data_IF_076288622801
#
_entry.id   IF_076288622801
#
_cell.length_a   1.000
_cell.length_b   1.000
_cell.length_c   1.000
_cell.angle_alpha   90.00
_cell.angle_beta   90.00
_cell.angle_gamma   90.00
#
_symmetry.space_group_name_H-M   'P 1'
#
loop_
_entity.id
_entity.type
_entity.pdbx_description
1 polymer ?
#
# COMPACT_ATOMS: atom_id res chain seq x y z
N UNK A 1 -47.73 46.69 26.60
CA UNK A 1 -47.06 45.63 26.38
C UNK A 1 -47.85 44.54 25.33
N UNK A 2 -47.75 44.86 23.58
CA UNK A 2 -48.62 43.72 22.97
C UNK A 2 -47.91 42.91 22.63
N UNK A 3 -48.42 41.75 23.11
CA UNK A 3 -48.06 40.30 21.84
C UNK A 3 -47.49 40.46 20.11
N UNK A 4 -47.93 41.46 19.88
CA UNK A 4 -47.88 41.84 17.86
C UNK A 4 -46.54 42.36 18.28
N UNK A 5 -45.62 42.86 18.41
CA UNK A 5 -44.43 42.90 18.80
C UNK A 5 -43.24 42.09 18.23
N UNK A 6 -44.16 40.67 18.17
CA UNK A 6 -42.97 39.76 17.47
C UNK A 6 -42.26 39.11 16.14
N UNK A 7 -41.01 39.17 16.23
CA UNK A 7 -39.86 39.36 15.51
C UNK A 7 -40.57 38.09 14.37
N UNK A 8 -40.52 38.59 13.29
CA UNK A 8 -40.44 36.93 12.41
C UNK A 8 -39.42 35.96 13.04
N UNK A 9 -39.82 34.62 13.16
CA UNK A 9 -38.45 33.95 13.02
C UNK A 9 -37.71 33.74 12.17
N UNK A 10 -36.48 34.02 12.62
CA UNK A 10 -35.27 33.92 11.65
C UNK A 10 -35.49 32.63 10.33
N UNK A 11 -36.17 32.69 8.96
CA UNK A 11 -35.63 31.21 8.21
C UNK A 11 -34.96 30.64 8.46
N UNK A 12 -35.11 29.70 8.64
CA UNK A 12 -33.88 28.01 9.16
C UNK A 12 -33.28 27.94 7.73
N UNK A 13 -31.85 28.39 7.75
CA UNK A 13 -31.11 28.19 6.79
C UNK A 13 -31.14 26.68 6.25
N UNK A 14 -31.80 26.48 4.51
CA UNK A 14 -32.01 24.91 4.59
C UNK A 14 -30.49 24.40 3.75
N UNK A 15 -29.67 25.26 3.81
CA UNK A 15 -28.02 25.07 3.47
C UNK A 15 -27.52 23.91 4.30
N UNK A 16 -28.05 24.35 6.08
CA UNK A 16 -27.32 23.86 6.84
C UNK A 16 -27.07 22.49 6.95
N UNK A 17 -28.30 21.93 6.77
CA UNK A 17 -28.79 20.44 6.65
C UNK A 17 -27.66 19.37 5.28
N UNK A 18 -27.99 20.63 4.44
CA UNK A 18 -26.84 19.27 3.57
C UNK A 18 -25.75 19.95 3.93
N UNK A 19 -25.03 20.99 4.57
CA UNK A 19 -24.06 21.21 4.63
C UNK A 19 -23.34 19.88 5.54
N UNK A 20 -23.96 19.54 6.65
CA UNK A 20 -24.04 18.42 7.65
C UNK A 20 -23.62 17.24 7.03
N UNK A 21 -24.72 16.76 5.93
CA UNK A 21 -24.98 15.70 5.23
C UNK A 21 -23.87 15.26 4.42
N UNK A 22 -23.40 16.93 4.03
CA UNK A 22 -21.83 16.34 3.10
C UNK A 22 -20.77 16.32 3.81
N UNK A 23 -20.63 17.02 4.83
CA UNK A 23 -19.45 16.45 5.82
C UNK A 23 -19.44 15.07 6.32
N UNK A 24 -20.68 14.69 6.74
CA UNK A 24 -20.67 13.14 7.21
C UNK A 24 -20.13 12.24 5.50
N UNK A 25 -20.55 12.42 4.67
CA UNK A 25 -20.30 11.77 3.23
C UNK A 25 -18.75 11.64 3.55
N UNK A 26 -18.31 13.17 3.28
CA UNK A 26 -17.10 13.25 3.43
C UNK A 26 -16.25 12.50 4.02
N UNK A 27 -16.53 12.62 5.25
CA UNK A 27 -15.81 11.64 6.45
C UNK A 27 -15.81 10.05 6.25
N UNK A 28 -16.86 9.42 5.90
CA UNK A 28 -17.03 8.39 5.37
C UNK A 28 -16.21 7.92 4.70
N UNK A 29 -16.23 9.04 3.43
CA UNK A 29 -15.36 8.73 2.40
C UNK A 29 -14.21 8.26 2.54
N UNK A 30 -13.38 9.44 3.12
CA UNK A 30 -11.69 9.95 3.36
C UNK A 30 -11.85 9.24 4.15
N UNK A 31 -12.08 8.50 5.44
CA UNK A 31 -11.81 7.53 5.85
C UNK A 31 -11.74 6.13 5.14
N UNK A 32 -12.73 5.94 4.34
CA UNK A 32 -12.52 4.52 3.19
C UNK A 32 -11.42 4.91 2.24
N UNK A 33 -10.88 5.72 1.89
CA UNK A 33 -9.88 5.98 1.22
C UNK A 33 -8.79 6.21 2.29
N UNK A 34 -8.57 6.46 2.97
CA UNK A 34 -7.44 6.75 3.91
C UNK A 34 -7.09 5.01 4.48
N UNK A 35 -8.41 4.50 4.78
CA UNK A 35 -7.59 2.86 5.10
C UNK A 35 -7.22 2.09 4.13
N UNK A 36 -8.07 2.23 2.63
CA UNK A 36 -7.86 1.76 1.53
C UNK A 36 -6.03 2.20 0.93
N UNK A 37 -5.29 3.50 1.24
CA UNK A 37 -4.25 3.84 0.65
C UNK A 37 -3.60 3.79 2.03
N UNK A 38 -3.40 2.88 3.12
CA UNK A 38 -2.95 3.05 4.64
C UNK A 38 -1.76 2.40 3.97
N UNK A 39 -1.83 1.20 3.34
CA UNK A 39 -0.62 0.26 2.55
C UNK A 39 0.24 0.62 0.82
N UNK A 40 -0.42 1.64 0.63
CA UNK A 40 -0.31 1.68 -0.87
C UNK A 40 1.46 2.35 -0.99
N UNK A 41 2.32 2.91 -0.36
CA UNK A 41 3.43 3.18 -0.34
C UNK A 41 4.21 1.58 -0.62
N UNK A 42 4.02 0.50 0.33
CA UNK A 42 4.78 -0.53 0.36
C UNK A 42 4.34 -1.54 -0.72
N UNK A 43 3.17 -1.52 -1.12
CA UNK A 43 2.52 -2.16 -2.36
C UNK A 43 3.44 -1.20 -3.29
N UNK A 44 3.49 0.11 -3.58
CA UNK A 44 4.23 0.16 -4.58
C UNK A 44 5.74 0.01 -4.76
N UNK A 45 6.33 -0.18 -3.52
CA UNK A 45 7.77 -0.15 -3.35
C UNK A 45 8.11 -1.72 -4.08
N UNK A 46 7.41 -2.61 -3.57
CA UNK A 46 7.27 -3.79 -4.39
C UNK A 46 7.17 -4.34 -5.75
N UNK A 47 5.73 -3.28 -6.14
CA UNK A 47 5.92 -3.23 -7.32
C UNK A 47 6.78 -2.85 -8.08
N UNK A 48 7.40 -1.19 -7.80
CA UNK A 48 8.71 -1.35 -8.15
C UNK A 48 9.64 -2.28 -8.28
N UNK A 49 9.96 -3.10 -7.12
CA UNK A 49 10.69 -3.59 -7.34
C UNK A 49 11.04 -5.40 -8.08
N UNK A 50 9.33 -5.77 -8.32
CA UNK A 50 9.36 -6.68 -9.04
C UNK A 50 9.14 -6.05 -10.95
N UNK A 51 8.80 -4.85 -11.05
CA UNK A 51 8.79 -4.33 -12.37
C UNK A 51 10.02 -4.23 -12.63
N UNK A 52 11.05 -4.17 -11.59
CA UNK A 52 12.77 -4.03 -12.31
C UNK A 52 13.44 -4.95 -12.31
N UNK A 53 12.80 -6.19 -12.08
CA UNK A 53 13.17 -7.50 -11.85
C UNK A 53 12.59 -8.31 -13.37
N UNK A 54 11.42 -7.67 -14.22
CA UNK A 54 10.84 -8.03 -14.95
C UNK A 54 11.50 -6.91 -16.05
N UNK A 55 12.08 -6.21 -15.86
CA UNK A 55 12.91 -5.38 -17.13
C UNK A 55 14.62 -5.73 -17.67
N UNK A 56 14.41 -7.09 -15.94
CA UNK A 56 16.39 -7.49 -15.98
C UNK A 56 17.41 -6.52 -15.55
N UNK A 57 17.01 -5.49 -15.09
CA UNK A 57 17.82 -4.72 -14.45
C UNK A 57 17.75 -5.19 -12.96
N UNK A 58 18.69 -6.19 -12.59
CA UNK A 58 19.01 -7.13 -10.85
C UNK A 58 19.81 -5.67 -10.43
N UNK A 59 20.28 -4.83 -11.04
CA UNK A 59 21.36 -4.34 -10.03
C UNK A 59 20.86 -3.66 -8.87
N UNK A 60 19.96 -2.19 -9.81
CA UNK A 60 18.42 -1.39 -9.35
C UNK A 60 17.40 -2.54 -8.32
N UNK A 61 17.10 -3.64 -8.63
CA UNK A 61 16.56 -3.93 -7.99
C UNK A 61 16.65 -4.88 -6.82
N UNK A 62 18.30 -4.95 -6.92
CA UNK A 62 19.15 -5.41 -5.03
C UNK A 62 18.88 -4.36 -4.72
N UNK A 63 19.59 -2.53 -5.11
CA UNK A 63 19.32 -1.61 -4.18
C UNK A 63 17.97 -1.54 -3.66
N UNK A 64 17.10 -1.63 -4.59
CA UNK A 64 15.48 -1.28 -3.81
C UNK A 64 15.27 -2.73 -2.93
N UNK A 65 15.50 -3.78 -2.90
CA UNK A 65 15.52 -5.06 -1.67
C UNK A 65 16.56 -4.14 -0.29
N UNK A 66 17.56 -3.43 -0.53
CA UNK A 66 17.95 -3.04 0.83
C UNK A 66 18.39 -4.35 1.86
N UNK A 67 19.06 -4.84 1.55
CA UNK A 67 19.78 -6.01 1.92
C UNK A 67 20.42 -5.94 3.22
N UNK A 68 20.62 -7.10 4.37
CA UNK A 68 21.09 -6.55 5.18
C UNK A 68 22.79 -7.03 4.86
N UNK A 69 23.81 -6.67 4.89
CA UNK A 69 25.62 -6.57 4.65
C UNK A 69 25.97 -8.41 4.48
N UNK A 70 24.92 -8.84 5.53
CA UNK A 70 25.19 -10.30 5.01
C UNK A 70 24.68 -11.39 3.67
N UNK A 71 23.41 -10.32 3.44
CA UNK A 71 22.85 -10.91 1.96
C UNK A 71 23.60 -10.23 0.92
N UNK A 72 24.97 -11.12 0.31
CA UNK A 72 25.35 -10.12 -1.09
C UNK A 72 24.56 -10.37 -2.48
N UNK A 73 24.55 -9.80 -3.56
CA UNK A 73 23.96 -9.40 -4.89
C UNK A 73 24.18 -11.24 -5.38
N UNK A 74 25.73 -12.00 -5.03
CA UNK A 74 25.23 -13.50 -5.39
C UNK A 74 23.92 -14.05 -5.10
N UNK A 75 23.66 -13.79 -3.74
CA UNK A 75 23.12 -14.64 -3.34
C UNK A 75 21.38 -14.03 -3.80
N UNK A 76 21.54 -12.70 -4.09
CA UNK A 76 20.23 -12.24 -4.33
C UNK A 76 20.44 -12.50 -6.01
N UNK A 77 21.10 -12.92 -6.37
CA UNK A 77 20.71 -13.36 -8.39
C UNK A 77 20.60 -14.82 -7.86
N UNK A 78 20.77 -15.79 -6.94
CA UNK A 78 20.21 -16.97 -7.02
C UNK A 78 18.86 -17.02 -6.65
N UNK A 79 18.56 -15.81 -5.99
CA UNK A 79 17.00 -16.23 -5.47
C UNK A 79 16.01 -15.37 -6.58
N UNK A 80 17.00 -14.41 -7.47
CA UNK A 80 15.68 -13.39 -8.47
C UNK A 80 16.65 -12.73 -9.66
N UNK A 81 17.69 -13.63 -10.04
CA UNK A 81 17.81 -13.81 -11.25
C UNK A 81 17.16 -14.93 -12.09
N UNK A 82 17.73 -14.41 -13.54
CA UNK A 82 16.79 -15.01 -14.49
C UNK A 82 16.75 -16.89 -14.43
N UNK A 83 17.61 -17.32 -13.69
CA UNK A 83 17.98 -18.77 -13.46
C UNK A 83 17.53 -18.92 -11.82
N UNK A 84 17.41 -17.79 -10.85
CA UNK A 84 17.08 -18.01 -9.42
C UNK A 84 15.67 -19.10 -9.54
N UNK A 85 15.39 -19.13 -8.08
CA UNK A 85 14.32 -19.87 -7.57
C UNK A 85 12.61 -19.29 -8.16
N UNK A 86 12.68 -18.42 -8.60
CA UNK A 86 11.10 -17.81 -9.49
C UNK A 86 11.48 -17.64 -10.67
N UNK A 87 12.97 -18.01 -11.40
CA UNK A 87 13.38 -17.53 -12.55
C UNK A 87 13.31 -16.16 -13.10
N UNK A 88 13.20 -15.73 -14.51
CA UNK A 88 12.73 -14.47 -14.86
C UNK A 88 11.42 -14.38 -14.61
N UNK A 89 11.18 -13.04 -14.28
CA UNK A 89 9.96 -12.77 -13.93
C UNK A 89 9.22 -11.55 -15.26
N UNK A 90 7.96 -12.69 -15.38
CA UNK A 90 7.39 -11.87 -16.61
C UNK A 90 6.32 -11.34 -16.40
N UNK A 91 5.25 -11.72 -15.01
CA UNK A 91 4.49 -11.24 -14.87
C UNK A 91 4.00 -11.56 -13.24
N UNK A 92 3.73 -10.35 -12.37
CA UNK A 92 3.84 -10.17 -11.09
C UNK A 92 2.37 -9.71 -10.82
N UNK A 93 1.11 -9.96 -9.89
CA UNK A 93 0.48 -9.58 -9.30
C UNK A 93 0.48 -9.25 -8.04
N UNK A 94 -0.12 -7.79 -7.80
CA UNK A 94 -0.23 -7.72 -5.46
C UNK A 94 -1.75 -8.67 -5.41
N UNK A 95 -1.55 -9.26 -4.69
CA UNK A 95 -2.79 -9.49 -4.38
C UNK A 95 -3.25 -8.87 -2.62
N UNK A 96 -2.62 -8.76 -1.67
CA UNK A 96 -3.02 -8.27 -0.26
C UNK A 96 -1.86 -7.51 0.29
N UNK A 97 -1.88 -6.45 0.95
CA UNK A 97 -1.48 -6.43 1.49
C UNK A 97 -1.68 -5.84 3.45
N UNK A 98 -1.28 -6.52 4.63
CA UNK A 98 -1.69 -6.75 5.86
C UNK A 98 -0.51 -6.06 6.39
N UNK A 99 -1.13 -4.98 7.17
CA UNK A 99 -0.31 -4.71 8.42
C UNK A 99 0.70 -5.28 9.59
N UNK A 100 1.57 -5.71 10.10
CA UNK A 100 2.26 -6.70 11.18
C UNK A 100 2.81 -5.65 12.28
N UNK A 101 1.73 -5.17 13.08
CA UNK A 101 2.20 -4.65 13.72
C UNK A 101 2.37 -2.69 13.29
N UNK A 102 3.60 -1.99 14.10
CA UNK A 102 3.22 -0.44 13.48
C UNK A 102 4.66 -0.36 12.39
N UNK A 103 5.67 -1.13 12.13
CA UNK A 103 6.63 -0.55 11.70
C UNK A 103 6.63 -1.98 10.13
N UNK A 104 6.28 -2.74 10.09
CA UNK A 104 6.13 -3.72 8.57
C UNK A 104 4.69 -4.18 7.98
N UNK A 105 5.17 -3.86 6.74
CA UNK A 105 3.69 -4.59 6.05
C UNK A 105 3.91 -5.88 5.08
N UNK A 106 2.80 -7.01 5.43
CA UNK A 106 3.19 -8.37 4.30
C UNK A 106 2.76 -7.91 2.99
N UNK A 107 3.11 -7.68 2.22
CA UNK A 107 2.58 -8.06 1.08
C UNK A 107 3.10 -9.22 0.00
N UNK A 108 1.21 -9.44 -0.10
CA UNK A 108 1.18 -10.99 -0.75
C UNK A 108 1.70 -10.64 -2.98
N UNK A 109 2.49 -11.60 -3.34
CA UNK A 109 2.97 -11.07 -4.54
C UNK A 109 2.73 -12.58 -4.90
N UNK A 110 1.71 -12.33 -6.38
CA UNK A 110 1.98 -13.93 -7.01
C UNK A 110 2.74 -13.54 -8.25
N UNK A 111 4.05 -14.65 -8.62
CA UNK A 111 4.55 -14.15 -9.47
C UNK A 111 4.63 -15.47 -10.66
N UNK A 112 4.92 -14.85 -11.96
CA UNK A 112 4.84 -15.82 -13.27
C UNK A 112 3.49 -17.06 -13.56
N UNK A 113 2.71 -16.53 -12.35
CA UNK A 113 1.11 -17.04 -11.64
C UNK A 113 1.46 -18.45 -11.29
N UNK A 114 2.41 -18.70 -10.45
CA UNK A 114 2.99 -19.73 -9.35
C UNK A 114 2.16 -20.08 -8.17
N UNK A 115 1.68 -20.52 -8.11
CA UNK A 115 0.80 -20.78 -6.45
C UNK A 115 1.71 -21.56 -6.06
N UNK A 116 2.19 -21.64 -4.27
CA UNK A 116 1.86 -19.97 -3.69
C UNK A 116 1.87 -18.83 -3.84
N UNK A 117 1.34 -17.98 -3.48
CA UNK A 117 1.68 -16.26 -3.66
C UNK A 117 3.51 -16.34 -2.68
N UNK A 118 3.69 -15.55 -2.82
CA UNK A 118 5.08 -15.22 -2.12
C UNK A 118 4.81 -13.59 -1.30
N UNK A 119 4.87 -13.95 -0.05
CA UNK A 119 5.18 -13.04 1.27
C UNK A 119 6.21 -12.28 1.47
N UNK A 120 6.06 -11.02 0.92
CA UNK A 120 7.48 -10.13 1.20
C UNK A 120 6.74 -8.91 1.99
N UNK A 121 8.01 -8.80 3.52
CA UNK A 121 7.95 -8.26 4.20
C UNK A 121 8.58 -6.56 3.71
N UNK A 122 8.07 -5.60 4.14
CA UNK A 122 8.33 -3.90 4.10
C UNK A 122 8.32 -3.71 4.98
N UNK A 123 9.44 -2.56 5.18
CA UNK A 123 9.87 -1.64 6.14
C UNK A 123 8.89 -0.37 5.75
N UNK A 124 7.89 0.26 6.86
CA UNK A 124 7.22 1.08 6.77
C UNK A 124 8.08 2.56 6.35
N UNK A 125 9.11 2.35 7.26
CA UNK A 125 10.25 3.80 7.14
C UNK A 125 11.02 3.69 5.89
N UNK A 126 11.72 2.56 5.88
CA UNK A 126 13.20 2.47 4.99
C UNK A 126 12.83 1.72 3.33
N UNK A 127 11.51 1.44 3.77
CA UNK A 127 10.88 0.51 2.53
C UNK A 127 11.70 -0.56 1.96
N UNK A 128 13.01 -1.18 2.83
CA UNK A 128 13.71 -2.40 2.59
C UNK A 128 12.57 -3.48 3.10
N UNK A 129 13.11 -4.63 2.21
CA UNK A 129 12.39 -5.59 1.92
C UNK A 129 12.91 -7.01 2.23
N UNK A 130 12.22 -7.82 3.06
CA UNK A 130 12.81 -9.34 3.03
C UNK A 130 11.77 -10.32 2.97
N UNK A 131 11.53 -11.57 2.80
CA UNK A 131 11.38 -12.86 2.61
C UNK A 131 10.47 -12.93 4.37
N UNK A 132 9.28 -12.88 4.09
CA UNK A 132 8.28 -13.22 5.45
C UNK A 132 8.69 -14.46 5.87
N UNK A 133 8.89 -14.69 7.12
CA UNK A 133 8.82 -16.02 7.70
C UNK A 133 7.76 -16.59 8.61
N UNK A 134 6.34 -15.89 8.27
CA UNK A 134 5.40 -16.11 8.87
C UNK A 134 4.08 -17.12 8.15
#
# INVERSE_FOLDING_TARGET
MTLLDARPPKPRNPYLKYLVLFLVLALITGGLFAYRFWNYPEERAVARFLATLEQGDYQKAYQLWQPSPSYRFGDFLRDWGEQGDYGKIREFAILVSKSKGTRTVIVTVRINKVDPPLDLLVDRKTKGMAYSVF
#
